data_IF_880076907921
#
_entry.id   IF_880076907921
#
_cell.length_a   1.000
_cell.length_b   1.000
_cell.length_c   1.000
_cell.angle_alpha   90.00
_cell.angle_beta   90.00
_cell.angle_gamma   90.00
#
_symmetry.space_group_name_H-M   'P 1'
#
loop_
_entity.id
_entity.type
_entity.pdbx_description
1 polymer ?
#
# COMPACT_ATOMS: atom_id res chain seq x y z
N UNK A 1 -16.34 6.51 15.92
CA UNK A 1 -15.83 6.48 14.42
C UNK A 1 -17.14 5.35 13.97
N UNK A 2 -17.38 4.99 12.91
CA UNK A 2 -18.10 4.06 12.13
C UNK A 2 -17.30 3.61 10.90
N UNK A 3 -17.78 2.13 10.54
CA UNK A 3 -16.95 1.50 9.70
C UNK A 3 -16.84 2.01 8.27
N UNK A 4 -17.18 3.24 7.95
CA UNK A 4 -16.98 3.75 7.12
C UNK A 4 -16.32 5.28 7.22
N UNK A 5 -15.81 5.26 8.32
CA UNK A 5 -14.97 6.31 8.79
C UNK A 5 -15.53 7.71 9.19
N UNK A 6 -16.73 7.76 9.14
CA UNK A 6 -17.97 8.58 9.99
C UNK A 6 -17.44 8.74 11.30
N UNK A 7 -17.68 9.76 11.52
CA UNK A 7 -17.68 10.11 13.24
C UNK A 7 -19.18 10.23 13.78
N UNK A 8 -19.57 9.76 14.59
CA UNK A 8 -20.57 8.92 15.04
C UNK A 8 -20.70 9.68 16.64
N UNK A 9 -19.84 10.20 17.41
CA UNK A 9 -19.95 11.18 18.48
C UNK A 9 -18.39 11.50 18.64
N UNK A 10 -18.52 12.69 19.11
CA UNK A 10 -17.28 13.64 19.49
C UNK A 10 -17.33 14.40 20.81
N UNK A 11 -16.64 14.64 21.54
CA UNK A 11 -16.51 15.10 22.32
C UNK A 11 -15.78 16.17 22.45
N UNK A 12 -16.36 17.27 23.18
CA UNK A 12 -15.24 18.60 22.51
C UNK A 12 -13.85 18.85 23.63
N UNK A 13 -13.02 19.02 22.91
CA UNK A 13 -11.83 19.44 23.39
C UNK A 13 -11.50 19.70 24.66
N UNK A 14 -10.85 19.62 25.84
CA UNK A 14 -10.19 20.10 27.16
C UNK A 14 -11.32 20.06 27.72
N UNK A 15 -12.58 19.48 27.81
CA UNK A 15 -13.70 19.39 29.04
C UNK A 15 -13.70 17.81 29.25
N UNK A 16 -14.04 17.91 30.71
CA UNK A 16 -14.25 16.15 31.26
C UNK A 16 -15.59 15.88 30.99
N UNK A 17 -16.10 15.31 30.08
CA UNK A 17 -17.14 15.00 29.73
C UNK A 17 -17.80 13.44 29.33
N UNK A 18 -18.74 12.53 29.83
CA UNK A 18 -18.48 11.28 29.70
C UNK A 18 -19.27 11.10 28.03
N UNK A 19 -18.78 10.58 26.91
CA UNK A 19 -19.04 10.02 25.55
C UNK A 19 -20.08 8.90 25.84
N UNK A 20 -21.46 8.98 25.52
CA UNK A 20 -22.05 7.05 25.81
C UNK A 20 -21.89 7.15 24.32
N UNK A 21 -21.42 5.90 23.84
CA UNK A 21 -22.30 5.79 22.27
C UNK A 21 -22.61 4.42 21.98
N UNK A 22 -23.88 4.29 21.45
CA UNK A 22 -24.21 2.24 21.34
C UNK A 22 -23.64 2.35 20.02
N UNK A 23 -22.64 1.15 20.06
CA UNK A 23 -21.82 0.43 18.99
C UNK A 23 -22.41 -0.95 18.56
N UNK A 24 -22.59 -0.86 17.24
CA UNK A 24 -23.13 -2.34 16.74
C UNK A 24 -21.62 -3.58 16.39
N UNK A 25 -21.59 -4.51 17.09
CA UNK A 25 -20.50 -5.25 16.87
C UNK A 25 -20.74 -5.76 15.59
N UNK A 26 -19.71 -5.95 14.85
CA UNK A 26 -19.46 -6.07 13.11
C UNK A 26 -18.76 -7.72 13.52
N UNK A 27 -18.61 -8.50 12.57
CA UNK A 27 -18.70 -9.89 12.28
C UNK A 27 -18.14 -9.91 10.59
N UNK A 28 -16.62 -10.40 10.36
CA UNK A 28 -16.33 -10.90 8.98
C UNK A 28 -15.17 -10.44 8.71
N UNK A 29 -14.72 -10.72 7.53
CA UNK A 29 -13.59 -10.11 7.28
C UNK A 29 -13.13 -8.94 6.20
N UNK A 30 -12.46 -8.02 5.68
CA UNK A 30 -13.03 -7.43 4.87
C UNK A 30 -11.68 -7.74 3.53
N UNK A 31 -12.13 -7.63 2.33
CA UNK A 31 -11.13 -7.87 1.40
C UNK A 31 -9.56 -7.93 1.99
N UNK A 32 -9.32 -6.30 2.11
CA UNK A 32 -8.30 -5.77 2.85
C UNK A 32 -7.74 -7.04 3.71
N UNK A 33 -8.38 -6.98 4.43
CA UNK A 33 -8.16 -8.09 5.75
C UNK A 33 -7.20 -9.52 5.39
N UNK A 34 -8.27 -9.82 4.35
CA UNK A 34 -8.28 -11.50 3.59
C UNK A 34 -6.95 -11.57 3.16
N UNK A 35 -6.62 -10.68 1.76
CA UNK A 35 -5.48 -10.38 0.99
C UNK A 35 -4.27 -9.45 1.53
N UNK A 36 -4.42 -8.36 2.17
CA UNK A 36 -3.16 -7.29 2.62
C UNK A 36 -3.20 -6.93 1.34
N UNK A 37 -2.17 -5.83 1.20
CA UNK A 37 -1.69 -5.49 0.31
C UNK A 37 -1.58 -6.46 -1.16
N UNK A 38 -1.41 -7.55 -0.78
CA UNK A 38 -1.04 -8.42 -1.90
C UNK A 38 -1.19 -8.63 -3.05
N UNK A 39 -2.65 -7.79 -3.72
CA UNK A 39 -2.92 -7.95 -5.15
C UNK A 39 -2.52 -6.56 -5.57
N UNK A 40 -2.22 -5.58 -4.73
CA UNK A 40 -1.54 -4.68 -4.97
C UNK A 40 0.19 -4.65 -5.49
N UNK A 41 0.63 -5.25 -4.66
CA UNK A 41 2.08 -5.79 -4.90
C UNK A 41 2.24 -6.70 -6.30
N UNK A 42 1.41 -8.24 -6.50
CA UNK A 42 1.21 -8.48 -7.78
C UNK A 42 1.39 -7.54 -8.74
N UNK A 43 0.63 -6.46 -9.00
CA UNK A 43 0.21 -5.76 -9.78
C UNK A 43 1.09 -4.82 -9.79
N UNK A 44 2.17 -4.07 -8.99
CA UNK A 44 3.17 -3.41 -9.39
C UNK A 44 4.30 -4.25 -9.71
N UNK A 45 4.88 -5.65 -8.94
CA UNK A 45 5.46 -6.35 -9.35
C UNK A 45 5.95 -6.74 -11.36
N UNK A 46 4.31 -7.22 -11.85
CA UNK A 46 4.26 -7.46 -12.82
C UNK A 46 4.24 -6.41 -13.90
N UNK A 47 4.26 -4.65 -13.51
CA UNK A 47 4.27 -3.63 -14.42
C UNK A 47 5.22 -3.77 -14.42
N UNK A 48 6.30 -3.56 -12.97
CA UNK A 48 7.34 -3.65 -13.08
C UNK A 48 8.50 -4.70 -13.99
N UNK A 49 8.43 -5.52 -14.40
CA UNK A 49 9.25 -6.73 -15.15
C UNK A 49 8.86 -6.56 -16.35
N UNK A 50 7.23 -5.93 -16.72
CA UNK A 50 7.10 -5.68 -17.76
C UNK A 50 7.70 -4.34 -18.79
N UNK A 51 7.73 -3.59 -17.90
CA UNK A 51 8.79 -2.07 -17.77
C UNK A 51 10.42 -2.83 -18.52
N UNK A 52 10.90 -3.47 -17.25
CA UNK A 52 11.83 -3.90 -17.42
C UNK A 52 12.38 -5.06 -18.57
N UNK A 53 11.45 -5.70 -19.16
CA UNK A 53 11.30 -6.35 -20.50
C UNK A 53 11.42 -5.90 -21.52
N UNK A 54 10.77 -4.58 -21.57
CA UNK A 54 10.85 -3.66 -22.84
C UNK A 54 12.13 -2.72 -23.24
N UNK A 55 12.66 -2.91 -22.28
CA UNK A 55 14.29 -1.91 -22.24
C UNK A 55 15.01 -2.44 -23.53
N UNK A 56 15.29 -2.17 -24.87
CA UNK A 56 16.19 -1.93 -25.48
C UNK A 56 17.43 -2.21 -24.81
N UNK A 57 18.33 -3.67 -25.18
CA UNK A 57 19.34 -4.19 -24.39
C UNK A 57 20.17 -3.19 -25.06
N UNK A 58 20.71 -1.49 -23.81
CA UNK A 58 21.82 -0.69 -23.75
C UNK A 58 22.92 -1.84 -23.37
N UNK A 59 23.37 -2.35 -24.66
CA UNK A 59 24.74 -2.93 -24.76
C UNK A 59 25.39 -2.92 -23.93
N UNK A 60 25.81 -3.06 -22.76
CA UNK A 60 26.86 -3.07 -21.78
C UNK A 60 28.23 -3.03 -22.57
N UNK A 61 28.95 -2.49 -23.91
CA UNK A 61 29.66 -1.83 -24.00
C UNK A 61 30.71 -1.09 -22.47
N UNK A 62 30.88 -2.50 -22.06
CA UNK A 62 32.28 -2.10 -21.15
C UNK A 62 33.27 -2.40 -22.29
N UNK A 63 33.67 -1.46 -22.66
CA UNK A 63 34.82 -1.70 -23.56
C UNK A 63 36.30 -2.27 -22.94
N UNK A 64 36.97 -3.04 -23.15
CA UNK A 64 38.07 -3.58 -22.74
C UNK A 64 39.39 -2.34 -22.41
N UNK A 65 39.59 -2.22 -21.61
CA UNK A 65 41.01 -1.99 -20.86
C UNK A 65 41.86 -2.28 -21.03
N UNK A 66 42.33 -2.63 -22.09
CA UNK A 66 43.59 -3.10 -23.19
C UNK A 66 45.09 -1.85 -22.76
N UNK A 67 45.98 -2.47 -22.06
CA UNK A 67 46.92 -1.79 -21.39
C UNK A 67 47.77 -2.05 -22.62
N UNK A 68 48.88 -1.35 -22.67
CA UNK A 68 50.26 -1.07 -23.33
C UNK A 68 50.47 -1.37 -24.79
N UNK A 69 51.16 -0.58 -25.26
CA UNK A 69 52.80 -0.14 -24.64
C UNK A 69 52.82 1.03 -25.35
#
# INVERSE_FOLDING_TARGET
>A
MDARGRVIGQAPQFKAVSLESRLVPRAGLTPYMRWRDGPLLITVTLLLLGLAARRPAFASTVGPRGRSE
#
